data_IF_423727841712
#
_entry.id   IF_423727841712
#
_cell.length_a   1.000
_cell.length_b   1.000
_cell.length_c   1.000
_cell.angle_alpha   90.00
_cell.angle_beta   90.00
_cell.angle_gamma   90.00
#
_symmetry.space_group_name_H-M   'P 1'
#
loop_
_entity.id
_entity.type
_entity.pdbx_description
1 polymer ?
#
# COMPACT_ATOMS: atom_id res chain seq x y z
N UNK A 1 41.64 1.43 52.10
CA UNK A 1 40.69 0.57 51.11
C UNK A 1 39.59 0.72 51.50
N UNK A 2 38.50 0.46 50.43
CA UNK A 2 36.99 1.19 50.28
C UNK A 2 36.74 1.81 49.88
N UNK A 3 37.05 1.49 48.23
CA UNK A 3 36.09 2.81 47.29
C UNK A 3 35.85 2.43 46.22
N UNK A 4 35.88 0.66 45.82
CA UNK A 4 35.15 0.25 44.56
C UNK A 4 33.91 -1.05 45.17
N UNK A 5 32.89 -0.83 44.81
CA UNK A 5 31.77 -1.60 45.07
C UNK A 5 30.62 -1.29 45.00
N UNK A 6 30.30 0.29 44.06
CA UNK A 6 28.77 0.59 44.04
C UNK A 6 28.20 0.67 42.86
N UNK A 7 29.26 0.46 41.35
CA UNK A 7 28.96 0.55 40.35
C UNK A 7 28.09 -0.62 39.54
N UNK A 8 28.33 -1.76 39.99
CA UNK A 8 27.64 -2.96 39.15
C UNK A 8 26.34 -3.03 39.06
N UNK A 9 25.69 -2.56 40.38
CA UNK A 9 24.15 -3.42 40.40
C UNK A 9 23.08 -2.20 39.79
N UNK A 10 23.09 -1.54 39.53
CA UNK A 10 22.77 -0.77 38.42
C UNK A 10 21.90 -0.45 36.99
N UNK A 11 23.34 -1.25 36.09
CA UNK A 11 23.06 -1.82 34.96
C UNK A 11 22.25 -3.09 34.77
N UNK A 12 22.22 -4.13 36.03
CA UNK A 12 21.53 -5.37 35.47
C UNK A 12 19.75 -5.06 35.73
N UNK A 13 19.65 -4.35 36.69
CA UNK A 13 17.90 -3.75 37.43
C UNK A 13 16.94 -3.21 36.00
N UNK A 14 17.76 -2.49 34.90
CA UNK A 14 17.15 -1.57 33.71
C UNK A 14 17.48 -2.57 32.24
N UNK A 15 18.23 -3.88 32.32
CA UNK A 15 18.06 -4.38 31.37
C UNK A 15 16.89 -5.93 31.19
N UNK A 16 16.55 -6.12 32.54
CA UNK A 16 15.35 -7.27 32.85
C UNK A 16 13.92 -6.71 32.90
N UNK A 17 13.96 -5.37 33.14
CA UNK A 17 12.80 -4.45 32.98
C UNK A 17 12.23 -4.25 31.26
N UNK A 18 13.40 -3.72 30.41
CA UNK A 18 13.20 -4.14 29.27
C UNK A 18 12.85 -5.30 28.50
N UNK A 19 13.48 -6.16 28.81
CA UNK A 19 12.81 -7.51 28.06
C UNK A 19 11.52 -8.21 28.45
N UNK A 20 11.03 -8.03 29.59
CA UNK A 20 10.18 -8.45 29.97
C UNK A 20 8.51 -7.29 28.94
N UNK A 21 8.93 -6.37 29.29
CA UNK A 21 7.87 -5.68 28.27
C UNK A 21 7.33 -5.58 26.56
N UNK A 22 9.32 -5.68 26.38
CA UNK A 22 9.22 -6.16 25.26
C UNK A 22 8.60 -7.70 24.67
N UNK A 23 8.76 -9.00 25.68
CA UNK A 23 8.17 -9.93 25.65
C UNK A 23 6.75 -9.94 25.21
N UNK A 24 5.95 -9.26 26.63
CA UNK A 24 4.51 -9.32 26.57
C UNK A 24 3.98 -8.17 25.66
N UNK A 25 4.33 -7.35 24.67
CA UNK A 25 3.88 -6.38 23.48
C UNK A 25 4.19 -7.57 22.40
N UNK A 26 5.29 -8.56 22.62
CA UNK A 26 5.12 -9.55 21.36
C UNK A 26 4.13 -10.66 21.19
N UNK A 27 3.20 -11.20 22.70
CA UNK A 27 2.71 -12.12 23.03
C UNK A 27 1.08 -11.31 22.00
N UNK A 28 0.48 -10.36 22.80
CA UNK A 28 -0.79 -9.53 22.67
C UNK A 28 -0.78 -9.49 21.37
N UNK A 29 0.41 -8.66 20.71
CA UNK A 29 0.32 -8.51 19.25
C UNK A 29 -0.11 -9.91 18.25
N UNK A 30 0.43 -10.90 18.85
CA UNK A 30 0.57 -12.17 17.57
C UNK A 30 -0.91 -12.88 17.76
N UNK A 31 -1.76 -12.66 19.18
CA UNK A 31 -2.53 -13.28 19.14
C UNK A 31 -4.11 -12.42 18.33
N UNK A 32 -4.33 -11.25 18.49
CA UNK A 32 -4.86 -10.33 18.12
C UNK A 32 -4.68 -10.24 16.38
N UNK A 33 -3.57 -10.81 15.79
CA UNK A 33 -2.96 -10.85 14.48
C UNK A 33 -4.03 -11.48 13.82
N UNK A 34 -3.54 -12.96 14.25
CA UNK A 34 -4.12 -13.79 13.32
C UNK A 34 -5.67 -13.84 13.59
N UNK A 35 -6.65 -13.58 14.19
CA UNK A 35 -8.16 -13.51 14.49
C UNK A 35 -8.33 -11.91 13.84
N UNK A 36 -7.81 -10.94 13.35
CA UNK A 36 -7.77 -9.74 12.48
C UNK A 36 -7.39 -9.65 11.06
N UNK A 37 -6.72 -10.47 10.57
CA UNK A 37 -6.43 -11.04 9.24
C UNK A 37 -7.15 -11.95 9.15
N UNK A 38 -7.85 -12.60 9.79
CA UNK A 38 -9.20 -13.68 9.39
C UNK A 38 -10.68 -12.44 9.32
N UNK A 39 -10.53 -11.76 9.94
CA UNK A 39 -11.55 -10.45 10.25
C UNK A 39 -11.56 -9.85 9.25
N UNK A 40 -10.34 -9.35 8.26
CA UNK A 40 -9.79 -8.37 7.29
C UNK A 40 -10.25 -8.70 6.14
N UNK A 41 -9.68 -9.83 5.76
CA UNK A 41 -9.97 -10.56 3.99
C UNK A 41 -11.46 -11.47 4.38
N UNK A 42 -12.25 -11.99 5.10
CA UNK A 42 -13.14 -12.14 5.22
C UNK A 42 -14.35 -10.44 5.03
N UNK A 43 -14.17 -9.43 5.17
CA UNK A 43 -14.58 -8.86 5.58
C UNK A 43 -14.46 -7.70 4.49
N UNK A 44 -13.31 -7.87 3.36
CA UNK A 44 -12.98 -7.02 2.48
C UNK A 44 -14.14 -7.54 1.47
N UNK A 45 -13.91 -8.71 1.52
CA UNK A 45 -14.40 -9.42 0.21
C UNK A 45 -16.20 -9.43 0.06
N UNK A 46 -16.88 -9.38 1.11
CA UNK A 46 -18.18 -9.86 1.17
C UNK A 46 -19.14 -8.63 0.85
N UNK A 47 -18.87 -7.39 0.49
CA UNK A 47 -20.15 -6.40 -0.48
C UNK A 47 -19.47 -5.88 -1.60
N UNK A 48 -20.57 -5.41 -2.69
CA UNK A 48 -19.97 -4.99 -3.69
C UNK A 48 -20.00 -4.02 -3.84
N UNK A 49 -20.75 -2.70 -2.66
CA UNK A 49 -20.89 -1.36 -2.07
C UNK A 49 -19.13 -0.89 -1.89
N UNK A 50 -18.64 -1.80 -1.31
CA UNK A 50 -17.27 -1.39 -1.16
C UNK A 50 -16.62 -2.02 -1.97
N UNK A 51 -15.98 -2.86 -2.60
CA UNK A 51 -15.44 -2.92 -3.57
C UNK A 51 -15.62 -1.58 -4.92
N UNK A 52 -16.59 -1.10 -4.87
CA UNK A 52 -16.44 -0.03 -5.93
C UNK A 52 -16.10 1.00 -5.44
N UNK A 53 -16.55 1.41 -4.05
CA UNK A 53 -15.90 2.39 -3.48
C UNK A 53 -14.72 2.39 -3.37
N UNK A 54 -13.88 1.55 -3.33
CA UNK A 54 -12.10 1.13 -3.42
C UNK A 54 -11.17 1.45 -4.27
N UNK A 55 -11.87 0.61 -5.64
CA UNK A 55 -11.38 0.16 -6.89
C UNK A 55 -11.81 0.99 -8.18
N UNK A 56 -13.39 1.31 -7.42
CA UNK A 56 -14.17 2.04 -8.81
C UNK A 56 -14.95 1.24 -9.34
N UNK A 57 -16.22 1.83 -9.65
CA UNK A 57 -17.60 0.45 -10.58
C UNK A 57 -16.82 -0.21 -11.06
N UNK A 58 -17.28 -1.15 -11.95
CA UNK A 58 -17.38 -1.98 -13.07
C UNK A 58 -18.02 -2.02 -13.48
N UNK A 59 -18.23 -2.10 -15.20
CA UNK A 59 -18.98 -2.49 -16.41
C UNK A 59 -18.99 -3.82 -17.17
N UNK A 60 -18.58 -4.35 -16.61
CA UNK A 60 -17.70 -5.45 -17.13
C UNK A 60 -17.52 -6.13 -18.55
N UNK A 61 -16.23 -4.81 -18.91
CA UNK A 61 -15.54 -4.64 -20.08
C UNK A 61 -14.08 -4.08 -19.78
N UNK A 62 -13.03 -4.53 -20.63
CA UNK A 62 -12.29 -4.30 -20.33
C UNK A 62 -11.70 -3.94 -21.66
N UNK A 63 -11.00 -2.74 -22.02
CA UNK A 63 -9.77 -2.50 -23.10
C UNK A 63 -8.67 -3.18 -22.71
N UNK A 64 -7.78 -3.90 -23.27
CA UNK A 64 -6.83 -4.94 -23.35
C UNK A 64 -5.95 -4.48 -23.92
N UNK A 65 -4.70 -3.90 -23.31
CA UNK A 65 -3.01 -3.76 -24.60
C UNK A 65 -3.08 -5.33 -25.08
N UNK A 66 -1.88 -5.23 -26.37
CA UNK A 66 -1.85 -7.02 -26.98
C UNK A 66 -1.31 -7.32 -25.97
N UNK A 67 -0.04 -6.84 -25.44
CA UNK A 67 0.23 -7.90 -24.09
C UNK A 67 -0.97 -8.09 -23.35
N UNK A 68 -1.72 -7.63 -22.42
CA UNK A 68 -2.73 -8.15 -21.83
C UNK A 68 -3.78 -8.78 -22.00
N UNK A 69 -3.85 -8.28 -23.67
CA UNK A 69 -5.07 -9.90 -24.03
C UNK A 69 -4.28 -10.92 -24.63
N UNK A 70 -3.13 -10.89 -25.02
CA UNK A 70 -2.33 -12.32 -25.53
C UNK A 70 -2.50 -13.13 -23.60
N UNK A 71 -2.12 -12.43 -22.72
CA UNK A 71 -2.04 -12.89 -21.23
C UNK A 71 -3.43 -13.45 -21.15
N UNK A 72 -4.33 -12.47 -21.11
CA UNK A 72 -5.96 -12.84 -20.76
C UNK A 72 -6.48 -14.36 -21.36
N UNK A 73 -5.70 -14.18 -23.26
CA UNK A 73 -6.33 -15.47 -23.90
C UNK A 73 -5.33 -16.55 -23.16
N UNK A 74 -4.09 -16.27 -22.91
CA UNK A 74 -3.47 -17.67 -22.46
C UNK A 74 -3.87 -18.19 -21.49
N UNK A 75 -4.28 -17.24 -19.94
CA UNK A 75 -4.80 -17.58 -19.04
C UNK A 75 -6.33 -18.58 -19.44
N UNK A 76 -7.14 -17.63 -20.25
CA UNK A 76 -8.99 -18.09 -20.78
C UNK A 76 -8.21 -19.55 -21.02
N UNK A 77 -7.66 -19.97 -21.96
CA UNK A 77 -7.28 -21.23 -22.82
C UNK A 77 -7.27 -22.02 -21.87
N UNK A 78 -6.32 -22.05 -20.53
CA UNK A 78 -5.84 -23.17 -19.78
C UNK A 78 -7.19 -23.15 -18.27
N UNK A 79 -8.49 -22.44 -18.35
CA UNK A 79 -9.04 -22.48 -17.22
C UNK A 79 -10.26 -23.54 -17.52
N UNK A 80 -10.04 -24.95 -16.72
CA UNK A 80 -11.29 -25.74 -17.05
C UNK A 80 -12.16 -24.85 -17.05
N UNK A 81 -13.51 -25.16 -17.70
CA UNK A 81 -14.32 -24.55 -17.97
C UNK A 81 -15.01 -22.63 -17.90
N UNK A 82 -13.80 -22.20 -17.81
CA UNK A 82 -13.62 -20.80 -17.81
C UNK A 82 -13.35 -20.03 -16.57
N UNK A 83 -13.43 -21.43 -15.30
CA UNK A 83 -13.42 -20.76 -13.78
C UNK A 83 -11.84 -20.74 -13.54
N UNK A 84 -11.65 -19.87 -13.14
CA UNK A 84 -10.69 -19.26 -12.39
C UNK A 84 -9.50 -20.03 -11.07
N UNK A 85 -8.40 -21.07 -11.41
CA UNK A 85 -7.52 -21.90 -10.85
C UNK A 85 -6.04 -21.00 -10.04
N UNK A 86 -5.91 -21.71 -9.27
CA UNK A 86 -4.26 -21.06 -8.93
C UNK A 86 -3.46 -21.04 -9.44
N UNK A 87 -3.42 -21.67 -10.66
CA UNK A 87 -2.40 -21.20 -11.54
C UNK A 87 -2.90 -20.39 -12.15
N UNK A 88 -3.93 -20.26 -12.39
CA UNK A 88 -5.28 -18.75 -13.25
C UNK A 88 -4.61 -17.56 -12.79
N UNK A 89 -4.52 -17.45 -11.21
CA UNK A 89 -4.41 -16.24 -10.85
C UNK A 89 -2.57 -16.38 -10.72
N UNK A 90 -1.61 -16.94 -10.39
CA UNK A 90 0.00 -16.76 -10.71
C UNK A 90 0.01 -16.22 -11.85
N UNK A 91 -0.55 -16.67 -13.12
CA UNK A 91 -0.23 -16.39 -14.32
C UNK A 91 -0.51 -14.62 -14.59
N UNK A 92 -1.48 -14.06 -14.04
CA UNK A 92 -1.75 -13.07 -14.17
C UNK A 92 -0.90 -12.03 -13.27
N UNK A 93 -0.75 -12.80 -12.06
CA UNK A 93 0.02 -11.79 -11.28
C UNK A 93 1.92 -11.64 -11.28
N UNK A 94 2.08 -13.02 -12.57
CA UNK A 94 3.48 -12.69 -13.06
C UNK A 94 3.43 -12.10 -13.90
N UNK A 95 2.51 -11.64 -14.91
CA UNK A 95 2.04 -10.33 -16.18
C UNK A 95 2.38 -9.13 -15.74
N UNK A 96 1.42 -8.81 -14.64
CA UNK A 96 0.69 -7.70 -14.08
C UNK A 96 2.19 -6.93 -13.27
N UNK A 97 3.28 -8.40 -12.45
CA UNK A 97 4.82 -7.86 -12.22
C UNK A 97 5.71 -8.00 -13.32
N UNK A 98 5.30 -8.13 -14.33
CA UNK A 98 6.40 -8.21 -15.33
C UNK A 98 7.31 -7.26 -15.27
N UNK A 99 7.13 -5.91 -15.44
CA UNK A 99 7.71 -4.97 -15.47
C UNK A 99 7.60 -4.08 -14.34
N UNK A 100 7.07 -4.49 -13.23
CA UNK A 100 6.82 -3.49 -11.85
C UNK A 100 5.72 -2.73 -11.95
N UNK A 101 5.38 -2.13 -12.93
CA UNK A 101 3.49 -1.51 -13.12
C UNK A 101 2.60 -1.99 -13.47
N UNK A 102 1.44 -1.89 -13.24
CA UNK A 102 0.48 -1.60 -12.97
C UNK A 102 -0.18 -0.60 -14.25
N UNK A 103 -0.47 -1.24 -15.22
CA UNK A 103 -0.77 -0.37 -15.80
C UNK A 103 -2.47 0.03 -16.34
N UNK A 104 -3.23 1.26 -16.81
CA UNK A 104 -4.68 1.15 -16.77
C UNK A 104 -5.92 -0.22 -17.27
N UNK A 105 -4.75 -0.93 -18.17
CA UNK A 105 -5.83 -1.82 -18.83
C UNK A 105 -6.06 -3.17 -18.08
N UNK A 106 -4.84 -2.94 -17.00
CA UNK A 106 -4.13 -4.34 -16.09
C UNK A 106 -5.05 -4.30 -14.48
N UNK A 107 -4.97 -3.19 -14.03
CA UNK A 107 -5.77 -2.39 -13.34
C UNK A 107 -7.18 -2.46 -13.25
N UNK A 108 -7.53 -2.22 -14.47
CA UNK A 108 -9.26 -2.44 -15.04
C UNK A 108 -9.47 -3.97 -15.10
N UNK A 109 -8.74 -4.69 -15.99
CA UNK A 109 -9.28 -6.56 -15.27
C UNK A 109 -8.88 -6.64 -14.30
N UNK A 110 -8.07 -6.34 -13.40
CA UNK A 110 -7.81 -7.11 -11.89
C UNK A 110 -9.18 -6.36 -11.13
N UNK A 111 -9.67 -5.35 -11.23
CA UNK A 111 -10.81 -4.60 -10.77
C UNK A 111 -12.55 -5.52 -11.30
N UNK A 112 -12.05 -5.65 -12.24
CA UNK A 112 -13.37 -6.44 -13.08
C UNK A 112 -13.35 -7.75 -12.42
N UNK A 113 -12.41 -9.02 -12.74
CA UNK A 113 -11.97 -9.82 -12.45
C UNK A 113 -12.19 -10.39 -10.32
N UNK A 114 -12.34 -9.27 -9.78
CA UNK A 114 -12.10 -9.16 -8.71
C UNK A 114 -13.78 -8.71 -7.90
N UNK A 115 -14.55 -8.08 -8.56
CA UNK A 115 -15.49 -7.90 -8.01
C UNK A 115 -16.32 -9.47 -7.55
N UNK A 116 -17.44 -9.21 -6.33
CA UNK A 116 -17.87 -9.86 -6.15
C UNK A 116 -19.72 -8.91 -6.51
N UNK A 117 -19.98 -9.86 -7.67
CA UNK A 117 -21.57 -9.56 -7.88
C UNK A 117 -22.64 -10.55 -8.13
N UNK A 118 -23.17 -10.91 -8.86
CA UNK A 118 -24.41 -11.70 -9.65
C UNK A 118 -23.13 -12.35 -10.34
N UNK A 119 -23.31 -13.64 -10.50
CA UNK A 119 -22.59 -14.80 -11.64
C UNK A 119 -22.86 -13.75 -13.17
N UNK A 120 -21.21 -13.37 -13.71
CA UNK A 120 -21.64 -11.88 -14.40
C UNK A 120 -19.99 -13.02 -15.51
N UNK A 121 -19.93 -12.19 -16.78
CA UNK A 121 -18.96 -12.30 -17.78
C UNK A 121 -18.33 -11.27 -17.93
N UNK A 122 -16.93 -10.73 -17.82
CA UNK A 122 -16.16 -10.14 -18.29
C UNK A 122 -15.63 -9.87 -19.79
N UNK A 123 -15.51 -8.90 -20.80
CA UNK A 123 -15.81 -9.09 -21.94
C UNK A 123 -14.35 -7.94 -21.67
N UNK A 124 -13.72 -8.72 -21.97
CA UNK A 124 -11.91 -8.77 -22.33
C UNK A 124 -11.78 -8.21 -24.12
N UNK A 125 -11.29 -7.06 -24.47
CA UNK A 125 -11.11 -6.67 -26.15
C UNK A 125 -10.63 -5.86 -26.30
N UNK A 126 -9.52 -6.09 -27.11
CA UNK A 126 -7.95 -5.37 -27.63
C UNK A 126 -8.80 -3.45 -27.62
N UNK A 127 -7.73 -3.38 -27.05
CA UNK A 127 -7.53 -1.53 -26.78
C UNK A 127 -7.72 -0.81 -28.39
N UNK A 128 -6.61 -1.50 -29.48
CA UNK A 128 -6.73 -1.19 -30.55
C UNK A 128 -6.57 -2.78 -31.75
N UNK A 129 -8.03 -2.78 -32.19
CA UNK A 129 -8.20 -3.77 -32.93
C UNK A 129 -7.08 -3.52 -34.26
N UNK A 130 -6.08 -4.35 -34.65
CA UNK A 130 -6.03 -4.16 -35.74
C UNK A 130 -6.61 -4.40 -36.69
N UNK A 131 -6.93 -3.18 -38.17
CA UNK A 131 -7.39 -3.07 -39.30
C UNK A 131 -7.95 -4.07 -39.98
N UNK A 132 -9.40 -4.32 -39.72
CA UNK A 132 -9.70 -5.27 -40.65
C UNK A 132 -9.68 -7.16 -39.35
N UNK A 133 -9.40 -7.12 -38.57
CA UNK A 133 -9.55 -8.41 -37.86
C UNK A 133 -10.56 -8.49 -37.25
N UNK A 134 -11.44 -9.73 -36.82
CA UNK A 134 -12.14 -9.86 -36.08
C UNK A 134 -12.23 -9.06 -34.86
N UNK A 135 -13.37 -8.04 -34.14
CA UNK A 135 -13.06 -7.88 -32.68
C UNK A 135 -13.25 -8.98 -31.69
N UNK A 136 -12.29 -9.52 -31.67
CA UNK A 136 -12.40 -10.79 -31.34
C UNK A 136 -12.50 -10.49 -29.92
N UNK A 137 -13.23 -10.96 -28.81
CA UNK A 137 -13.35 -10.54 -27.58
C UNK A 137 -13.50 -12.14 -27.05
N UNK A 138 -12.64 -11.96 -25.73
CA UNK A 138 -12.46 -12.79 -24.95
C UNK A 138 -13.74 -12.56 -23.80
N UNK A 139 -14.20 -13.92 -23.50
CA UNK A 139 -15.38 -14.11 -22.23
C UNK A 139 -14.30 -14.39 -20.79
N UNK A 140 -14.44 -13.93 -19.64
CA UNK A 140 -14.02 -14.25 -18.54
C UNK A 140 -15.08 -14.42 -17.44
N UNK A 141 -14.93 -15.30 -16.67
CA UNK A 141 -15.52 -15.12 -15.52
C UNK A 141 -14.76 -14.60 -14.56
N UNK A 142 -15.44 -13.83 -13.02
CA UNK A 142 -14.84 -13.47 -12.04
C UNK A 142 -14.21 -14.42 -11.14
N UNK A 143 -13.17 -14.19 -10.15
CA UNK A 143 -12.65 -15.16 -9.40
C UNK A 143 -13.66 -15.47 -8.12
N UNK A 144 -14.03 -16.56 -8.03
CA UNK A 144 -14.96 -17.02 -6.78
C UNK A 144 -14.22 -17.26 -6.26
N UNK A 145 -13.65 -17.61 -5.47
CA UNK A 145 -12.63 -18.34 -4.37
C UNK A 145 -12.44 -17.01 -3.71
N UNK A 146 -12.24 -16.83 -2.26
CA UNK A 146 -12.54 -15.70 -1.98
C UNK A 146 -11.18 -15.44 -1.53
N UNK A 147 -10.03 -16.54 -1.03
CA UNK A 147 -8.62 -16.68 -1.12
C UNK A 147 -8.22 -16.06 -2.26
N UNK A 148 -7.94 -16.95 -3.55
CA UNK A 148 -7.68 -16.39 -4.58
C UNK A 148 -7.81 -15.14 -5.25
N UNK A 149 -9.16 -14.32 -4.82
CA UNK A 149 -9.90 -13.21 -5.25
C UNK A 149 -8.94 -11.91 -4.31
N UNK A 150 -8.78 -12.17 -3.16
CA UNK A 150 -8.04 -11.27 -2.11
C UNK A 150 -6.73 -11.25 -3.03
N UNK A 151 -5.96 -12.71 -3.75
CA UNK A 151 -4.31 -12.15 -3.63
C UNK A 151 -4.21 -11.86 -4.97
N UNK A 152 -5.36 -11.69 -5.96
CA UNK A 152 -5.34 -11.00 -7.01
C UNK A 152 -6.07 -9.55 -7.15
N UNK A 153 -6.61 -8.68 -5.96
CA UNK A 153 -7.19 -7.89 -5.38
C UNK A 153 -5.92 -7.29 -4.37
N UNK A 154 -5.21 -7.84 -3.77
CA UNK A 154 -3.57 -7.46 -3.19
C UNK A 154 -2.56 -7.32 -4.52
N UNK A 155 -3.03 -7.44 -5.75
CA UNK A 155 -2.00 -6.24 -6.79
C UNK A 155 -2.12 -5.22 -6.63
N UNK A 156 -3.75 -4.85 -6.44
CA UNK A 156 -4.00 -3.02 -6.19
C UNK A 156 -3.74 -2.40 -5.25
N UNK A 157 -2.86 -3.19 -4.21
CA UNK A 157 -2.15 -3.14 -2.96
C UNK A 157 -0.75 -2.81 -3.06
N UNK A 158 -0.26 -3.77 -4.08
CA UNK A 158 1.06 -3.80 -4.22
C UNK A 158 1.52 -2.43 -5.00
N UNK A 159 1.07 -1.84 -5.68
CA UNK A 159 1.42 -0.94 -6.81
C UNK A 159 0.83 0.49 -5.87
N UNK A 160 2.01 1.24 -5.08
CA UNK A 160 2.44 2.13 -5.04
C UNK A 160 3.67 3.28 -4.87
N UNK A 161 4.84 2.35 -4.91
CA UNK A 161 6.02 2.57 -4.29
C UNK A 161 6.53 3.69 -5.01
N UNK A 162 6.08 3.68 -6.65
CA UNK A 162 6.83 4.56 -7.32
C UNK A 162 6.03 5.33 -8.28
N UNK A 163 4.81 5.11 -8.10
CA UNK A 163 3.64 6.24 -8.46
C UNK A 163 2.75 6.88 -8.28
N UNK A 164 3.00 7.00 -6.92
CA UNK A 164 2.41 8.31 -5.97
C UNK A 164 3.70 9.71 -5.97
N UNK A 165 4.32 9.37 -6.24
CA UNK A 165 5.17 10.93 -6.49
C UNK A 165 5.84 10.83 -8.13
N UNK A 166 5.05 10.04 -9.43
CA UNK A 166 5.85 10.53 -10.38
C UNK A 166 5.21 11.56 -10.88
N UNK A 167 5.98 12.56 -11.44
CA UNK A 167 5.76 13.42 -11.85
C UNK A 167 4.94 13.43 -13.50
N UNK A 168 5.07 12.35 -14.09
CA UNK A 168 4.18 12.09 -15.21
C UNK A 168 2.77 11.90 -14.63
N UNK A 169 2.39 11.62 -13.51
CA UNK A 169 0.91 11.40 -13.06
C UNK A 169 0.31 13.10 -12.87
N UNK A 170 -0.84 12.86 -13.13
CA UNK A 170 -1.70 13.93 -13.17
C UNK A 170 -1.69 14.37 -11.30
N UNK A 171 -2.23 15.25 -10.39
CA UNK A 171 -1.83 15.33 -9.00
C UNK A 171 -3.01 14.62 -8.49
N UNK A 172 -4.04 14.78 -9.29
CA UNK A 172 -5.05 13.85 -8.56
C UNK A 172 -4.75 12.42 -8.62
N UNK A 173 -4.32 11.55 -9.81
CA UNK A 173 -3.79 10.49 -9.60
C UNK A 173 -3.02 9.85 -8.69
N UNK A 174 -1.85 10.78 -8.04
CA UNK A 174 -1.13 10.85 -7.24
C UNK A 174 -1.36 11.10 -5.73
N UNK A 175 -2.76 12.24 -5.82
CA UNK A 175 -2.97 11.61 -4.36
C UNK A 175 -4.00 10.77 -4.19
N UNK A 176 -5.14 10.40 -5.31
CA UNK A 176 -5.43 9.19 -5.08
C UNK A 176 -5.16 7.63 -4.54
N UNK A 177 -3.50 7.71 -5.39
CA UNK A 177 -2.36 6.75 -4.95
C UNK A 177 -2.10 6.59 -3.57
N UNK A 178 -2.07 7.73 -3.19
CA UNK A 178 -1.51 8.10 -1.81
C UNK A 178 -2.65 7.81 -0.77
N UNK A 179 -4.03 8.26 -0.88
CA UNK A 179 -5.57 7.91 -0.50
C UNK A 179 -5.42 6.52 0.03
N UNK A 180 -4.89 5.20 -1.78
CA UNK A 180 -5.09 3.95 -1.02
C UNK A 180 -4.02 3.42 -0.54
N UNK A 181 -2.82 3.81 -0.75
CA UNK A 181 -1.76 3.46 0.64
C UNK A 181 -2.27 3.19 2.05
N UNK A 182 -2.24 4.73 2.05
CA UNK A 182 -2.87 5.23 3.30
C UNK A 182 -4.45 4.70 3.69
N UNK A 183 -4.94 3.96 3.32
CA UNK A 183 -5.84 3.58 3.72
C UNK A 183 -5.47 1.91 3.90
N UNK A 184 -4.64 1.04 2.84
CA UNK A 184 -4.32 0.18 3.19
C UNK A 184 -3.69 -0.23 4.60
N UNK A 185 -2.79 0.49 4.72
CA UNK A 185 -1.69 1.11 6.47
C UNK A 185 -3.03 0.74 7.62
N UNK A 186 -4.19 1.19 7.19
CA UNK A 186 -5.06 1.04 8.71
C UNK A 186 -5.23 -0.03 8.84
N UNK A 187 -5.70 -1.36 7.73
CA UNK A 187 -6.32 -2.76 7.94
C UNK A 187 -5.01 -3.70 8.18
N UNK A 188 -3.78 -3.64 8.28
CA UNK A 188 -2.54 -4.40 8.14
C UNK A 188 -1.48 -3.99 8.43
N UNK A 189 -0.76 -4.18 9.18
CA UNK A 189 0.79 -4.04 10.06
C UNK A 189 1.70 -4.31 8.85
N UNK A 190 1.80 -4.84 8.07
CA UNK A 190 2.25 -4.78 6.77
C UNK A 190 2.44 -4.03 5.34
N UNK A 191 1.38 -3.65 5.60
CA UNK A 191 1.01 -2.26 4.40
C UNK A 191 1.21 -1.12 5.28
N UNK A 192 1.16 -0.89 6.56
CA UNK A 192 1.46 0.15 7.45
C UNK A 192 3.41 0.48 7.80
N UNK A 193 3.75 -1.17 7.42
CA UNK A 193 5.80 -0.93 7.34
C UNK A 193 5.99 -0.81 5.72
N UNK A 194 4.78 -0.95 4.57
CA UNK A 194 5.27 -0.52 3.19
C UNK A 194 5.21 0.88 3.18
N UNK A 195 3.99 0.98 3.86
CA UNK A 195 3.84 2.95 3.93
C UNK A 195 5.08 3.76 4.20
N UNK A 196 5.40 3.03 5.44
CA UNK A 196 6.54 4.16 5.97
C UNK A 196 7.38 3.62 5.34
N UNK A 197 7.79 2.78 5.31
CA UNK A 197 9.27 2.27 3.95
C UNK A 197 9.55 3.13 2.85
N UNK A 198 7.76 3.12 2.68
CA UNK A 198 7.69 4.29 1.41
C UNK A 198 7.80 5.89 1.07
N UNK A 199 7.11 6.17 2.38
CA UNK A 199 7.36 7.92 2.93
C UNK A 199 8.79 7.72 3.49
N UNK A 200 9.37 6.70 3.73
CA UNK A 200 10.82 7.21 4.48
C UNK A 200 12.13 7.10 3.29
N UNK A 201 11.60 6.05 2.42
CA UNK A 201 12.49 5.93 0.73
C UNK A 201 12.59 7.36 0.45
N UNK A 202 10.80 8.28 0.08
CA UNK A 202 10.82 9.78 -0.55
C UNK A 202 11.66 10.76 0.28
N UNK A 203 11.08 10.73 1.79
CA UNK A 203 11.90 11.47 2.98
C UNK A 203 13.26 11.76 2.61
N UNK A 204 14.13 10.34 2.73
CA UNK A 204 15.08 10.33 2.47
C UNK A 204 15.86 11.65 1.28
N UNK A 205 16.27 11.62 -0.04
CA UNK A 205 16.12 12.56 -1.30
C UNK A 205 16.06 13.81 -0.57
N UNK A 206 14.64 14.12 -0.12
CA UNK A 206 14.04 15.37 0.20
C UNK A 206 14.71 15.84 1.50
N UNK A 207 14.92 15.24 2.11
CA UNK A 207 15.61 16.06 3.44
C UNK A 207 17.12 16.39 2.81
N UNK A 208 17.73 15.58 2.00
CA UNK A 208 19.02 16.09 1.49
C UNK A 208 19.12 17.46 0.32
N UNK A 209 18.02 17.40 -0.03
CA UNK A 209 17.86 18.66 -1.18
C UNK A 209 16.87 19.74 -0.50
N UNK A 210 16.54 19.59 0.91
CA UNK A 210 15.23 20.87 2.04
C UNK A 210 16.88 21.73 2.76
N UNK A 211 16.86 22.89 2.26
CA UNK A 211 17.61 23.47 2.79
C UNK A 211 17.66 25.16 3.19
N UNK A 212 17.74 26.04 3.79
CA UNK A 212 17.77 27.15 4.53
C UNK A 212 16.98 28.40 3.40
N UNK A 213 18.13 28.06 2.18
CA UNK A 213 17.68 28.98 0.81
C UNK A 213 16.67 28.59 0.26
N UNK A 214 15.82 27.15 0.65
CA UNK A 214 14.88 26.82 0.08
C UNK A 214 13.86 26.92 0.61
N UNK A 215 14.03 27.20 1.73
CA UNK A 215 12.94 27.26 2.96
C UNK A 215 12.25 25.73 3.42
N UNK A 216 13.05 25.03 3.24
CA UNK A 216 12.99 23.44 3.33
C UNK A 216 11.80 22.52 1.93
N UNK A 217 11.71 23.45 1.33
CA UNK A 217 9.90 23.12 0.51
C UNK A 217 10.38 21.69 0.03
N UNK A 218 11.75 21.01 -0.82
CA UNK A 218 11.17 19.86 -0.83
C UNK A 218 10.65 18.82 -0.05
N UNK A 219 10.90 18.49 1.05
CA UNK A 219 10.44 17.74 2.52
C UNK A 219 8.96 18.85 3.03
N UNK A 220 8.66 19.70 2.79
CA UNK A 220 7.53 20.42 2.89
C UNK A 220 6.66 20.24 2.74
N UNK A 221 6.84 20.00 1.27
CA UNK A 221 5.68 19.53 0.59
C UNK A 221 5.34 17.84 0.23
N UNK A 222 6.45 17.51 0.67
CA UNK A 222 6.16 15.64 1.10
C UNK A 222 5.06 15.77 1.99
N UNK A 223 5.25 16.46 3.32
CA UNK A 223 4.12 16.27 4.27
C UNK A 223 3.03 17.18 4.03
N UNK A 224 2.87 17.88 3.57
CA UNK A 224 1.68 18.69 3.22
C UNK A 224 0.90 17.85 2.54
N UNK A 225 1.76 17.35 1.62
CA UNK A 225 1.14 16.74 0.11
C UNK A 225 0.49 15.29 1.31
N UNK A 226 1.04 14.74 2.06
CA UNK A 226 0.74 13.43 2.64
C UNK A 226 -0.35 13.51 3.50
N UNK A 227 0.04 14.70 4.01
CA UNK A 227 -1.06 15.37 5.45
C UNK A 227 -2.60 15.58 4.86
N UNK A 228 -2.65 16.22 4.00
CA UNK A 228 -3.48 16.66 3.15
C UNK A 228 -4.49 15.25 2.72
N UNK A 229 -3.59 14.32 2.41
CA UNK A 229 -4.85 12.93 2.17
C UNK A 229 -4.96 12.49 3.32
N UNK A 230 -4.04 12.30 4.62
CA UNK A 230 -4.33 11.66 5.30
C UNK A 230 -6.10 12.67 6.23
N UNK A 231 -5.68 13.94 6.02
CA UNK A 231 -7.04 14.58 6.66
C UNK A 231 -8.56 14.51 5.97
N UNK A 232 -8.28 13.78 4.60
CA UNK A 232 -9.06 13.47 4.32
C UNK A 232 -9.89 12.24 4.26
N UNK A 233 -9.54 11.69 5.42
CA UNK A 233 -10.12 10.29 6.40
C UNK A 233 -10.99 10.39 7.29
N UNK A 234 -12.43 10.26 7.06
CA UNK A 234 -13.32 10.19 8.47
C UNK A 234 -13.46 10.09 9.37
N UNK A 235 -12.51 8.94 10.13
CA UNK A 235 -11.96 8.69 11.49
C UNK A 235 -11.07 9.09 12.07
N UNK A 236 -11.54 9.59 13.02
CA UNK A 236 -9.81 10.46 13.69
C UNK A 236 -8.90 9.56 14.12
N UNK A 237 -9.58 8.07 14.74
CA UNK A 237 -8.13 6.88 14.73
C UNK A 237 -7.32 6.63 13.64
N UNK A 238 -8.30 6.77 12.37
CA UNK A 238 -7.28 6.28 10.91
C UNK A 238 -6.54 7.56 11.10
N UNK A 239 -6.93 9.27 10.97
CA UNK A 239 -5.97 10.49 11.00
C UNK A 239 -4.52 10.04 12.37
N UNK A 240 -5.29 9.61 13.47
CA UNK A 240 -3.82 9.32 14.34
C UNK A 240 -2.79 8.23 13.79
N UNK A 241 -3.46 7.38 13.14
CA UNK A 241 -2.59 5.81 12.92
C UNK A 241 -1.75 6.80 12.34
N UNK A 242 -2.56 7.19 10.89
CA UNK A 242 -1.59 7.34 9.23
C UNK A 242 -0.59 8.88 9.56
N UNK A 243 -1.18 9.33 10.79
CA UNK A 243 -0.08 10.47 10.83
C UNK A 243 1.27 9.92 11.68
N UNK A 244 1.14 8.95 12.73
CA UNK A 244 2.32 8.13 13.35
C UNK A 244 3.38 7.65 12.56
N UNK A 245 2.44 7.31 11.09
CA UNK A 245 3.38 6.78 10.70
C UNK A 245 4.18 7.71 9.55
N UNK A 246 3.47 9.05 9.18
CA UNK A 246 4.22 9.80 8.72
C UNK A 246 5.61 10.54 9.75
N UNK A 247 5.02 11.10 10.76
CA UNK A 247 6.15 11.44 11.86
C UNK A 247 7.07 10.31 11.81
N UNK A 248 6.86 9.09 11.95
CA UNK A 248 8.11 8.52 12.21
C UNK A 248 8.71 7.88 10.82
N UNK A 249 8.39 7.94 9.47
CA UNK A 249 9.20 8.01 8.33
C UNK A 249 10.01 9.34 8.08
N UNK A 250 9.42 10.54 8.84
CA UNK A 250 10.16 11.85 8.00
C UNK A 250 11.37 11.63 9.51
N UNK A 251 10.42 11.44 10.28
CA UNK A 251 12.07 11.58 11.68
C UNK A 251 12.96 10.27 11.89
N UNK A 252 12.43 9.13 11.10
CA UNK A 252 13.46 8.29 10.46
C UNK A 252 14.52 9.27 9.47
N UNK A 253 13.92 9.55 8.87
CA UNK A 253 14.45 9.88 7.30
C UNK A 253 15.37 11.58 7.94
N UNK A 254 14.99 12.56 8.97
CA UNK A 254 15.45 13.75 9.14
C UNK A 254 16.85 12.68 10.29
N UNK A 255 16.64 11.97 10.89
CA UNK A 255 17.93 11.66 12.40
C UNK A 255 18.99 10.54 10.47
N UNK A 256 18.98 9.93 10.01
CA UNK A 256 19.55 9.48 8.81
C UNK A 256 20.06 9.91 8.18
N UNK A 257 19.58 11.16 7.29
CA UNK A 257 19.74 12.45 6.95
C UNK A 257 20.74 13.38 7.40
N UNK A 258 20.66 13.44 8.83
CA UNK A 258 21.42 14.48 9.57
C UNK A 258 23.25 13.88 9.66
N UNK A 259 23.23 12.78 10.18
CA UNK A 259 24.13 11.70 9.71
C UNK A 259 24.88 11.56 8.70
N UNK A 260 24.14 11.17 7.46
CA UNK A 260 25.15 11.22 6.64
C UNK A 260 25.43 12.59 5.62
N UNK A 261 24.70 13.77 6.08
CA UNK A 261 24.23 14.98 5.35
C UNK A 261 25.32 16.41 6.06
N UNK A 262 24.84 16.33 7.73
CA UNK A 262 25.43 17.20 7.98
C UNK A 262 24.37 18.15 8.05
N UNK A 263 22.88 17.73 7.32
CA UNK A 263 22.32 19.07 7.19
C UNK A 263 21.34 19.26 8.73
N UNK A 264 21.11 20.32 9.13
CA UNK A 264 20.83 20.40 10.82
C UNK A 264 18.93 20.67 10.48
N UNK A 265 18.10 19.75 10.44
CA UNK A 265 16.78 20.05 10.07
C UNK A 265 15.89 20.32 11.17
N UNK A 266 15.21 21.88 11.26
CA UNK A 266 14.59 22.18 12.43
C UNK A 266 13.21 21.09 12.93
N UNK A 267 13.23 21.16 13.91
CA UNK A 267 12.28 20.56 14.89
C UNK A 267 10.98 20.86 14.28
N UNK A 268 10.80 22.40 14.35
CA UNK A 268 9.23 23.23 14.01
C UNK A 268 8.79 22.45 12.43
N UNK A 269 9.36 22.23 11.12
CA UNK A 269 9.19 21.54 10.18
C UNK A 269 8.29 20.55 10.41
N UNK A 270 8.55 19.46 11.07
CA UNK A 270 8.21 18.41 11.05
C UNK A 270 7.16 18.18 12.92
N UNK A 271 7.06 18.07 13.71
CA UNK A 271 7.21 18.42 15.38
C UNK A 271 5.21 18.33 15.23
N UNK A 272 4.96 19.46 14.25
CA UNK A 272 3.75 19.37 14.21
C UNK A 272 2.89 18.55 13.90
N UNK A 273 3.20 17.86 12.83
CA UNK A 273 2.55 16.08 12.67
C UNK A 273 2.35 15.32 13.93
N UNK A 274 3.16 15.41 14.98
CA UNK A 274 3.81 14.97 15.59
C UNK A 274 2.19 14.29 16.37
N UNK A 275 1.77 12.93 16.98
CA UNK A 275 0.38 12.66 17.22
C UNK A 275 0.65 12.71 18.88
N UNK A 276 0.20 13.62 19.74
CA UNK A 276 -0.28 13.92 20.90
C UNK A 276 -0.58 12.62 21.74
N UNK A 277 -0.18 12.15 22.62
CA UNK A 277 0.03 11.04 23.69
C UNK A 277 -1.35 11.17 23.84
N UNK A 278 -2.45 9.64 24.08
CA UNK A 278 -3.62 9.71 24.47
C UNK A 278 -3.45 9.68 25.65
N UNK A 279 -4.31 11.00 26.00
CA UNK A 279 -4.04 11.18 27.59
C UNK A 279 -5.71 10.42 28.37
#
# INVERSE_FOLDING_TARGET
>A
MIRQLFAVSAVMLGAVALSSVQAQTRRGASQWSEDSAKLSQAQFAARPERHQRYYGPTDNRVAASPALYAAANAIRDRLPRGQWDEAGVAALRRHVLADGRISDDERDLIVEVTFKGPIRTITVSPAKPADGADKGYLLMSEVINDTMRASVASLLDVEPVVSAWDATWSEKQRQDALRRLARASIGSRDHARNFHALLLAEAKPRVASSTTQNAYAPLRELISQTYAVINAFPEESDKLLLRHILYDAVFDAVVDGSYANRVIMPDYLYNWIKPKPAG
#
